data_IF_243537510965
#
_entry.id   IF_243537510965
#
_cell.length_a   1.000
_cell.length_b   1.000
_cell.length_c   1.000
_cell.angle_alpha   90.00
_cell.angle_beta   90.00
_cell.angle_gamma   90.00
#
_symmetry.space_group_name_H-M   'P 1'
#
loop_
_entity.id
_entity.type
_entity.pdbx_description
1 polymer ?
#
# COMPACT_ATOMS: atom_id res chain seq x y z
N UNK A 1 4.37 10.54 1.08
CA UNK A 1 4.74 9.45 1.81
C UNK A 1 5.76 9.51 2.37
N UNK A 2 6.61 9.70 3.78
CA UNK A 2 8.07 9.35 4.41
C UNK A 2 8.99 8.17 3.95
N UNK A 3 9.94 8.21 3.83
CA UNK A 3 10.90 7.33 3.48
C UNK A 3 10.68 6.29 4.89
N UNK A 4 10.74 4.66 4.46
CA UNK A 4 10.15 3.50 5.11
C UNK A 4 8.60 3.30 5.26
N UNK A 5 7.74 4.31 4.64
CA UNK A 5 6.55 4.04 4.56
C UNK A 5 6.03 2.62 3.56
N UNK A 6 5.32 1.56 4.41
CA UNK A 6 4.97 0.54 3.58
C UNK A 6 3.17 0.75 3.99
N UNK A 7 2.50 0.42 3.09
CA UNK A 7 1.17 0.32 2.74
C UNK A 7 0.66 -1.01 3.30
N UNK A 8 1.38 -1.95 3.16
CA UNK A 8 0.95 -3.11 3.39
C UNK A 8 0.27 -3.96 2.18
N UNK A 9 0.51 -4.49 1.53
CA UNK A 9 -0.58 -6.21 0.60
C UNK A 9 -1.55 -5.75 1.28
N UNK A 10 -3.11 -5.30 0.42
CA UNK A 10 -4.24 -5.49 0.58
C UNK A 10 -5.14 -5.50 -0.67
N UNK A 11 -6.84 -5.59 -0.53
CA UNK A 11 -7.15 -5.54 -1.71
C UNK A 11 -8.73 -4.99 -1.64
N UNK A 12 -9.13 -4.40 -2.26
CA UNK A 12 -10.76 -4.36 -2.31
C UNK A 12 -11.70 -4.96 -3.06
N UNK A 13 -12.74 -5.31 -2.48
CA UNK A 13 -13.53 -6.08 -2.98
C UNK A 13 -14.50 -5.71 -4.17
N UNK A 14 -14.30 -4.10 -4.44
CA UNK A 14 -15.65 -3.17 -5.16
C UNK A 14 -14.99 -1.97 -5.47
N UNK A 15 -13.87 -1.65 -4.57
CA UNK A 15 -13.13 -0.36 -5.51
C UNK A 15 -11.89 -0.56 -6.45
N UNK A 16 -11.91 0.32 -7.42
CA UNK A 16 -11.05 0.96 -8.39
C UNK A 16 -10.11 1.73 -7.82
N UNK A 17 -8.85 1.51 -8.17
CA UNK A 17 -8.03 2.95 -8.02
C UNK A 17 -6.72 2.95 -8.98
N UNK A 18 -6.39 4.52 -8.65
CA UNK A 18 -5.00 5.04 -9.82
C UNK A 18 -4.55 5.72 -8.79
N UNK A 19 -2.80 5.34 -8.81
CA UNK A 19 -2.17 6.01 -8.30
C UNK A 19 -0.87 6.52 -9.28
N UNK A 20 -0.81 7.93 -9.69
CA UNK A 20 0.02 8.44 -9.89
C UNK A 20 1.09 9.19 -9.49
N UNK A 21 2.42 8.79 -9.83
CA UNK A 21 3.82 9.52 -9.23
C UNK A 21 3.97 10.33 -10.02
N UNK A 22 3.93 11.81 -8.87
CA UNK A 22 4.51 12.89 -8.84
C UNK A 22 5.67 13.57 -8.74
N UNK A 23 6.22 12.80 -7.48
CA UNK A 23 7.84 13.09 -7.00
C UNK A 23 8.05 11.75 -6.03
N UNK A 24 9.24 11.60 -6.48
CA UNK A 24 10.57 10.29 -5.59
C UNK A 24 10.06 9.12 -6.30
N UNK A 25 10.43 8.15 -5.13
CA UNK A 25 10.52 6.65 -6.22
C UNK A 25 9.43 5.74 -4.96
N UNK A 26 8.74 5.06 -5.44
CA UNK A 26 8.22 3.56 -4.58
C UNK A 26 8.33 2.52 -5.29
N UNK A 27 8.19 1.44 -4.38
CA UNK A 27 7.83 0.06 -5.10
C UNK A 27 6.27 -0.28 -5.41
N UNK A 28 6.13 -0.97 -6.28
CA UNK A 28 4.79 -1.07 -6.92
C UNK A 28 3.92 -2.29 -7.23
N UNK A 29 3.20 -2.66 -6.80
CA UNK A 29 2.46 -4.47 -6.66
C UNK A 29 1.27 -4.18 -6.95
N UNK A 30 0.80 -4.64 -7.88
CA UNK A 30 -0.89 -4.69 -8.58
C UNK A 30 -1.06 -5.70 -9.22
N UNK A 31 -0.91 -7.00 -8.87
CA UNK A 31 -0.75 -8.21 -9.29
C UNK A 31 -1.55 -9.06 -8.44
N UNK A 32 -2.09 -10.25 -8.90
CA UNK A 32 -2.43 -11.48 -7.85
C UNK A 32 -1.00 -12.57 -7.81
N UNK A 33 -0.30 -12.51 -7.19
CA UNK A 33 0.20 -13.04 -6.57
C UNK A 33 0.15 -14.64 -6.52
N UNK A 34 1.16 -15.49 -7.00
CA UNK A 34 0.81 -16.71 -7.12
C UNK A 34 0.37 -17.19 -5.67
N UNK A 35 1.46 -17.13 -4.44
CA UNK A 35 1.55 -17.30 -3.06
C UNK A 35 1.10 -16.21 -2.31
N UNK A 36 0.01 -15.66 -1.01
CA UNK A 36 0.06 -14.87 -0.57
C UNK A 36 0.49 -15.56 0.68
N UNK A 37 1.85 -15.68 0.51
CA UNK A 37 2.62 -15.38 1.69
C UNK A 37 2.91 -14.63 3.15
N UNK A 38 2.20 -14.94 4.29
CA UNK A 38 2.65 -13.93 5.29
C UNK A 38 4.13 -13.28 5.25
N UNK A 39 4.63 -12.22 5.31
CA UNK A 39 5.77 -11.51 4.98
C UNK A 39 5.96 -9.98 4.05
N UNK A 40 7.41 -10.85 3.41
CA UNK A 40 7.93 -8.95 2.47
C UNK A 40 7.39 -9.32 0.82
N UNK A 41 5.94 -8.65 0.98
CA UNK A 41 4.54 -8.45 -0.44
C UNK A 41 6.10 -8.13 -1.76
N UNK A 42 7.27 -7.42 -1.23
CA UNK A 42 7.96 -6.93 -2.05
C UNK A 42 8.76 -8.14 -3.11
N UNK A 43 8.94 -9.20 -2.55
CA UNK A 43 9.47 -10.40 -3.13
C UNK A 43 8.28 -11.21 -3.89
N UNK A 44 6.99 -11.26 -4.18
CA UNK A 44 5.57 -11.72 -4.54
C UNK A 44 6.58 -11.36 -6.14
N UNK A 45 5.54 -12.89 -6.80
CA UNK A 45 5.68 -12.99 -7.95
C UNK A 45 4.35 -13.72 -8.58
N UNK A 46 3.93 -12.88 -9.50
CA UNK A 46 2.69 -13.75 -10.15
C UNK A 46 2.91 -14.90 -11.21
N UNK A 47 1.84 -15.94 -11.07
CA UNK A 47 1.57 -17.38 -11.59
C UNK A 47 2.25 -16.93 -13.54
N UNK A 48 2.15 -15.46 -13.53
CA UNK A 48 2.85 -14.90 -15.33
C UNK A 48 4.09 -14.75 -14.83
N UNK A 49 4.90 -14.11 -13.84
CA UNK A 49 6.17 -14.24 -13.54
C UNK A 49 6.19 -12.23 -13.56
N UNK A 50 4.99 -11.91 -13.41
CA UNK A 50 5.42 -10.06 -13.17
C UNK A 50 5.61 -10.28 -11.78
N UNK A 51 6.45 -9.14 -11.80
CA UNK A 51 7.07 -8.73 -9.89
C UNK A 51 6.69 -7.27 -9.67
N UNK A 52 7.33 -6.72 -8.29
CA UNK A 52 6.84 -5.81 -7.96
C UNK A 52 7.79 -4.80 -8.87
N UNK A 53 7.90 -3.42 -9.36
CA UNK A 53 8.38 -2.58 -10.04
C UNK A 53 8.39 -1.23 -9.50
N UNK A 54 9.87 -0.60 -9.72
CA UNK A 54 10.47 0.46 -9.11
C UNK A 54 9.78 1.77 -9.83
N UNK A 55 8.31 2.56 -9.76
CA UNK A 55 7.88 3.62 -10.53
C UNK A 55 8.75 5.16 -9.96
N UNK A 56 9.31 5.87 -10.73
CA UNK A 56 9.46 7.28 -10.54
C UNK A 56 8.29 8.14 -11.14
N UNK A 57 8.75 9.37 -11.00
CA UNK A 57 7.80 10.24 -11.56
C UNK A 57 6.80 10.18 -12.83
N UNK A 58 5.99 10.29 -13.40
CA UNK A 58 5.23 10.11 -14.09
C UNK A 58 4.22 8.70 -14.23
N UNK A 59 5.25 7.95 -13.88
CA UNK A 59 4.24 6.05 -13.19
C UNK A 59 2.82 6.19 -12.94
N UNK A 60 2.47 5.44 -13.92
CA UNK A 60 1.02 5.06 -13.08
C UNK A 60 0.53 3.62 -13.16
N UNK A 61 -0.27 3.58 -12.14
CA UNK A 61 -0.48 1.79 -11.35
C UNK A 61 -2.06 2.02 -11.52
N UNK A 62 -3.00 1.31 -12.49
CA UNK A 62 -4.09 1.30 -11.96
C UNK A 62 -4.55 0.09 -11.09
N UNK A 63 -5.50 0.02 -10.47
CA UNK A 63 -5.84 -1.45 -9.48
C UNK A 63 -7.25 -1.85 -9.91
N UNK A 64 -7.67 -2.77 -10.68
CA UNK A 64 -9.09 -3.24 -10.66
C UNK A 64 -9.14 -3.80 -9.44
N UNK A 65 -10.66 -3.62 -9.20
CA UNK A 65 -11.53 -4.47 -8.17
C UNK A 65 -11.14 -5.93 -8.16
N UNK A 66 -10.62 -6.64 -6.41
CA UNK A 66 -10.36 -7.84 -6.33
C UNK A 66 -8.71 -7.66 -6.46
N UNK A 67 -7.98 -7.16 -6.93
CA UNK A 67 -6.76 -7.52 -7.47
C UNK A 67 -5.32 -6.66 -6.15
N UNK A 68 -4.85 -7.71 -5.56
CA UNK A 68 -3.68 -7.10 -4.91
C UNK A 68 -3.25 -6.25 -4.96
N UNK A 69 -2.87 -5.26 -4.17
CA UNK A 69 -1.77 -4.06 -4.31
C UNK A 69 -1.34 -3.56 -3.22
N UNK A 70 0.08 -2.78 -3.38
CA UNK A 70 0.67 -2.62 -2.24
C UNK A 70 1.55 -1.50 -2.96
N UNK A 71 2.38 -0.27 -2.21
CA UNK A 71 3.24 0.25 -2.49
C UNK A 71 3.93 0.89 -1.27
N UNK A 72 6.02 1.00 -1.32
CA UNK A 72 6.55 1.22 -0.38
C UNK A 72 7.40 2.52 -0.48
N UNK A 73 7.91 3.39 0.13
CA UNK A 73 8.85 4.10 -0.16
C UNK A 73 10.16 3.85 0.48
N UNK A 74 11.04 3.17 0.05
CA UNK A 74 12.49 1.79 0.29
C UNK A 74 13.39 3.52 0.30
N UNK A 75 13.47 4.16 -0.28
CA UNK A 75 13.94 5.31 -0.76
C UNK A 75 14.47 6.26 0.49
N UNK A 76 15.06 7.12 0.25
CA UNK A 76 15.70 8.24 1.17
C UNK A 76 14.98 9.91 1.20
N UNK A 77 14.48 9.77 0.32
CA UNK A 77 13.66 11.27 0.07
C UNK A 77 12.04 10.55 -0.18
N UNK A 78 11.09 11.64 0.20
CA UNK A 78 9.96 11.77 0.62
C UNK A 78 9.46 11.11 -1.05
N UNK A 79 8.30 10.22 -1.02
CA UNK A 79 7.36 10.37 -2.45
C UNK A 79 6.12 11.20 -2.28
N UNK A 80 5.80 11.61 -3.16
CA UNK A 80 4.34 11.78 -3.85
C UNK A 80 3.40 11.62 -4.74
N UNK A 81 2.36 11.02 -4.89
CA UNK A 81 1.41 10.53 -5.64
C UNK A 81 -0.01 11.11 -5.70
N UNK A 82 -0.44 11.53 -6.79
CA UNK A 82 -1.86 11.51 -6.62
C UNK A 82 -2.64 10.27 -6.70
N UNK A 83 -3.77 10.30 -6.05
CA UNK A 83 -4.43 9.05 -5.87
C UNK A 83 -6.26 9.48 -6.06
N UNK A 84 -6.78 8.69 -7.10
CA UNK A 84 -8.05 8.48 -7.49
C UNK A 84 -9.07 7.00 -6.91
N UNK A 85 -9.67 7.55 -6.59
CA UNK A 85 -10.64 5.96 -5.74
C UNK A 85 -11.83 6.32 -5.81
N UNK A 86 -12.76 5.23 -6.94
CA UNK A 86 -14.25 4.68 -7.05
C UNK A 86 -14.92 3.63 -6.76
N UNK A 87 -15.84 3.04 -6.05
CA UNK A 87 -16.89 4.29 -5.66
C UNK A 87 -16.11 5.62 -4.61
N UNK A 88 -16.79 6.68 -3.97
CA UNK A 88 -16.28 7.74 -3.03
C UNK A 88 -16.68 6.88 -1.51
N UNK A 89 -16.09 7.26 -0.29
CA UNK A 89 -16.01 6.55 1.15
C UNK A 89 -14.83 6.33 1.68
N UNK A 90 -13.46 6.37 0.41
CA UNK A 90 -12.68 6.37 0.97
C UNK A 90 -11.72 7.37 1.89
N UNK A 91 -12.42 8.69 1.71
CA UNK A 91 -11.94 9.64 2.53
C UNK A 91 -11.91 9.32 4.02
N UNK A 92 -13.23 8.79 4.65
CA UNK A 92 -13.83 8.07 6.03
C UNK A 92 -12.32 7.64 6.48
N UNK A 93 -12.19 6.41 5.83
CA UNK A 93 -10.75 5.47 5.53
C UNK A 93 -9.84 6.07 5.76
N UNK A 94 -9.33 7.47 5.30
CA UNK A 94 -8.06 7.71 5.15
C UNK A 94 -7.77 8.91 6.57
N UNK A 95 -8.67 9.34 7.18
CA UNK A 95 -8.80 9.97 8.19
C UNK A 95 -9.12 9.29 9.91
N UNK A 96 -9.63 8.03 9.48
CA UNK A 96 -9.20 7.60 10.42
C UNK A 96 -8.33 6.72 10.68
N UNK A 97 -7.25 6.17 9.62
CA UNK A 97 -5.76 6.08 9.38
C UNK A 97 -4.90 6.93 10.31
N UNK A 98 -5.07 8.00 9.36
CA UNK A 98 -4.40 9.20 9.98
C UNK A 98 -4.91 9.54 11.69
N UNK A 99 -5.36 9.68 12.08
CA UNK A 99 -5.88 9.22 13.70
C UNK A 99 -5.48 8.14 14.08
N UNK A 100 -5.37 7.40 13.86
CA UNK A 100 -4.34 6.13 14.50
C UNK A 100 -3.58 5.98 14.65
N UNK A 101 -2.57 6.48 13.31
CA UNK A 101 -1.03 6.67 13.13
C UNK A 101 -0.65 7.67 13.66
N UNK A 102 -1.33 9.25 14.47
CA UNK A 102 -0.80 10.05 15.46
C UNK A 102 -0.37 10.07 16.93
N UNK A 103 -0.89 8.78 17.08
CA UNK A 103 -0.74 8.40 18.69
C UNK A 103 0.82 7.77 18.35
N UNK A 104 1.12 7.87 19.43
CA UNK A 104 2.97 8.14 19.47
C UNK A 104 2.72 6.71 20.31
N UNK A 105 3.84 6.22 19.64
CA UNK A 105 4.57 4.38 19.71
C UNK A 105 3.99 3.79 18.74
N UNK A 106 4.23 2.70 18.64
CA UNK A 106 3.70 1.75 17.54
C UNK A 106 2.43 1.10 17.09
N UNK A 107 1.92 1.39 15.79
CA UNK A 107 0.71 1.51 15.48
C UNK A 107 -0.33 0.32 16.19
N UNK A 108 -1.25 0.27 16.46
CA UNK A 108 -2.36 -0.76 17.10
C UNK A 108 -2.23 -1.50 15.47
N UNK A 109 -2.00 -2.89 15.48
CA UNK A 109 -2.18 -3.69 14.07
C UNK A 109 -3.51 -4.30 14.25
N UNK A 110 -4.26 -3.89 15.23
CA UNK A 110 -5.62 -4.80 15.53
C UNK A 110 -6.59 -3.66 15.24
N UNK A 111 -6.43 -2.57 15.30
CA UNK A 111 -6.78 -1.14 14.99
C UNK A 111 -7.27 -1.07 13.39
N UNK A 112 -5.71 -1.21 13.00
CA UNK A 112 -6.00 -1.04 11.60
C UNK A 112 -6.67 -1.67 10.86
N UNK A 113 -6.67 -3.39 11.20
CA UNK A 113 -7.28 -4.54 10.44
C UNK A 113 -8.56 -3.92 10.27
N UNK A 114 -9.23 -3.98 11.74
CA UNK A 114 -10.52 -3.84 12.19
C UNK A 114 -11.23 -2.61 11.14
N UNK A 115 -10.31 -1.07 11.24
CA UNK A 115 -10.42 0.11 10.31
C UNK A 115 -11.02 -0.18 9.10
N UNK A 116 -9.86 -1.20 8.22
CA UNK A 116 -9.76 -1.48 7.16
C UNK A 116 -10.46 -2.38 6.37
N UNK A 117 -11.53 -3.04 7.14
CA UNK A 117 -12.31 -3.93 6.92
C UNK A 117 -13.79 -3.38 7.11
N UNK A 118 -13.99 -2.33 8.22
CA UNK A 118 -15.13 -1.13 7.99
C UNK A 118 -15.56 -0.62 6.12
N UNK A 119 -14.05 -0.51 5.65
CA UNK A 119 -13.78 0.45 4.27
C UNK A 119 -13.61 -0.53 3.44
N UNK A 120 -14.06 -2.01 3.14
CA UNK A 120 -13.68 -2.87 1.79
C UNK A 120 -11.93 -3.04 1.68
N UNK A 121 -11.24 -3.04 2.53
CA UNK A 121 -9.99 -3.57 2.86
C UNK A 121 -9.55 -4.79 3.41
N UNK A 122 -9.16 -5.67 2.64
CA UNK A 122 -8.45 -7.21 2.81
C UNK A 122 -7.50 -6.96 3.27
N UNK A 123 -6.65 -6.83 4.67
CA UNK A 123 -5.29 -6.69 4.59
C UNK A 123 -4.38 -8.32 4.05
N UNK A 124 -3.78 -8.28 3.26
CA UNK A 124 -2.84 -9.08 3.21
C UNK A 124 -1.54 -9.02 3.92
N UNK A 125 -0.90 -8.19 4.01
CA UNK A 125 0.52 -7.81 4.51
C UNK A 125 0.06 -6.60 6.23
N UNK A 126 1.13 -6.63 6.99
CA UNK A 126 0.77 -5.69 7.60
C UNK A 126 1.05 -4.11 7.11
N UNK A 127 0.68 -2.93 7.36
CA UNK A 127 0.91 -1.73 7.27
C UNK A 127 2.12 -1.50 7.74
N UNK A 128 3.45 -0.75 7.32
CA UNK A 128 4.62 -0.25 8.55
C UNK A 128 4.57 1.01 8.43
N UNK A 129 4.16 2.08 9.01
CA UNK A 129 4.87 3.39 9.42
C UNK A 129 5.82 4.21 8.96
N UNK A 130 6.72 2.99 9.69
CA UNK A 130 8.23 3.47 9.27
C UNK A 130 9.29 2.56 9.09
N UNK A 131 9.06 1.59 8.07
CA UNK A 131 10.47 0.72 7.37
C UNK A 131 11.89 0.96 8.07
N UNK A 132 12.46 0.70 9.06
CA UNK A 132 13.66 0.89 9.04
C UNK A 132 14.15 -0.10 8.01
N UNK A 133 14.97 0.70 7.51
CA UNK A 133 15.92 -0.10 6.69
C UNK A 133 16.74 -1.18 7.59
N UNK A 134 16.36 -2.58 7.36
CA UNK A 134 17.22 -3.30 7.73
C UNK A 134 18.43 -3.39 7.21
N UNK A 135 19.85 -2.92 8.57
CA UNK A 135 20.69 -2.52 8.68
C UNK A 135 21.66 -4.00 7.94
N UNK A 136 22.27 -3.69 6.32
CA UNK A 136 23.11 -4.75 5.61
C UNK A 136 24.27 -4.76 6.42
#
# INVERSE_FOLDING_TARGET
MAPGFDVGAHRHAEAEEIFYLLEGELDLLAFEPRTTAPGDWTAWESAGGARVVRGGPGSLMFVPAGCPHAFTNLGSAPARMLFLVTPSGHEQYLEGIAELLSHPGPPDQAAIIELRARYDIEQLTSMIPNRRRAAR
#
